data_IF_873489355376
#
_entry.id   IF_873489355376
#
_cell.length_a   1.000
_cell.length_b   1.000
_cell.length_c   1.000
_cell.angle_alpha   90.00
_cell.angle_beta   90.00
_cell.angle_gamma   90.00
#
_symmetry.space_group_name_H-M   'P 1'
#
loop_
_entity.id
_entity.type
_entity.pdbx_description
1 polymer ?
#
# COMPACT_ATOMS: atom_id res chain seq x y z
N UNK A 1 -5.43 10.43 -17.94
CA UNK A 1 -5.33 8.46 -18.23
C UNK A 1 -7.02 8.65 -17.75
N UNK A 2 -6.95 7.07 -18.21
CA UNK A 2 -8.64 6.64 -17.44
C UNK A 2 -8.11 5.54 -16.63
N UNK A 3 -9.14 4.96 -15.54
CA UNK A 3 -8.41 3.32 -15.47
C UNK A 3 -8.16 2.80 -15.84
N UNK A 4 -8.73 2.34 -17.45
CA UNK A 4 -8.86 1.62 -18.27
C UNK A 4 -7.01 1.68 -18.90
N UNK A 5 -6.47 2.80 -18.92
CA UNK A 5 -5.56 3.02 -19.68
C UNK A 5 -4.08 2.58 -18.67
N UNK A 6 -4.15 2.32 -17.70
CA UNK A 6 -3.24 2.02 -16.55
C UNK A 6 -3.50 -0.03 -16.26
N UNK A 7 -4.98 -0.27 -16.18
CA UNK A 7 -5.19 -1.57 -16.46
C UNK A 7 -6.17 -1.81 -17.08
N UNK A 8 -6.29 -2.45 -18.00
CA UNK A 8 -7.40 -2.90 -18.79
C UNK A 8 -8.40 -4.23 -18.15
N UNK A 9 -9.70 -3.56 -18.49
CA UNK A 9 -10.85 -4.42 -17.91
C UNK A 9 -9.83 -5.83 -17.79
N UNK A 10 -9.89 -6.50 -18.15
CA UNK A 10 -9.24 -8.00 -17.96
C UNK A 10 -8.01 -8.39 -17.44
N UNK A 11 -7.73 -7.43 -17.07
CA UNK A 11 -6.07 -7.53 -16.83
C UNK A 11 -6.26 -6.97 -15.08
N UNK A 12 -5.60 -8.17 -14.35
CA UNK A 12 -5.82 -8.09 -12.61
C UNK A 12 -4.13 -7.57 -12.08
N UNK A 13 -3.38 -7.53 -13.22
CA UNK A 13 -2.34 -7.01 -12.73
C UNK A 13 -1.02 -6.54 -14.01
N UNK A 14 -0.64 -5.30 -13.37
CA UNK A 14 0.22 -4.95 -14.66
C UNK A 14 1.74 -4.90 -14.00
N UNK A 15 2.68 -4.33 -14.70
CA UNK A 15 4.17 -4.33 -14.47
C UNK A 15 4.81 -2.91 -14.14
N UNK A 16 4.99 -2.23 -12.75
CA UNK A 16 5.48 -1.21 -13.00
C UNK A 16 7.02 -1.03 -12.64
N UNK A 17 7.56 -0.06 -13.25
CA UNK A 17 9.72 -0.61 -13.29
C UNK A 17 9.99 -1.39 -12.44
N UNK A 18 9.07 -2.64 -13.14
CA UNK A 18 10.05 -4.23 -12.88
C UNK A 18 9.19 -4.48 -11.69
N UNK A 19 7.94 -4.15 -11.14
CA UNK A 19 7.47 -4.82 -9.65
C UNK A 19 5.82 -5.01 -10.59
N UNK A 20 5.24 -6.12 -9.93
CA UNK A 20 4.12 -6.58 -10.81
C UNK A 20 2.99 -5.94 -9.06
N UNK A 21 2.11 -5.28 -9.82
CA UNK A 21 0.99 -4.23 -9.22
C UNK A 21 -0.42 -5.26 -9.56
N UNK A 22 -0.96 -5.48 -8.57
CA UNK A 22 -2.31 -5.58 -8.70
C UNK A 22 -3.14 -4.50 -8.56
N UNK A 23 -4.71 -4.90 -9.45
CA UNK A 23 -5.23 -4.00 -9.32
C UNK A 23 -6.01 -3.43 -8.15
N UNK A 24 -6.15 -4.33 -7.17
CA UNK A 24 -6.42 -4.03 -5.58
C UNK A 24 -5.60 -3.93 -4.61
N UNK A 25 -3.98 -3.36 -5.16
CA UNK A 25 -3.09 -3.04 -4.00
C UNK A 25 -3.44 -1.81 -3.28
N UNK A 26 -3.92 -0.86 -3.90
CA UNK A 26 -4.02 0.43 -3.50
C UNK A 26 -5.45 0.60 -2.49
N UNK A 27 -6.49 -0.50 -2.84
CA UNK A 27 -7.96 -1.19 -2.10
C UNK A 27 -7.39 -1.68 -0.98
N UNK A 28 -6.72 -2.37 -0.68
CA UNK A 28 -5.86 -3.39 0.05
C UNK A 28 -4.87 -2.98 0.85
N UNK A 29 -4.18 -1.98 0.64
CA UNK A 29 -3.37 -0.95 1.53
C UNK A 29 -4.22 0.21 2.32
N UNK A 30 -5.31 1.04 1.61
CA UNK A 30 -6.18 1.45 2.89
C UNK A 30 -7.06 0.75 3.74
N UNK A 31 -7.72 -0.30 3.33
CA UNK A 31 -8.18 -1.64 4.30
C UNK A 31 -7.27 -1.78 5.28
N UNK A 32 -6.23 -2.03 4.82
CA UNK A 32 -5.32 -2.73 6.18
C UNK A 32 -4.70 -1.44 6.90
N UNK A 33 -4.45 -0.02 6.23
CA UNK A 33 -4.36 0.85 7.76
C UNK A 33 -5.81 1.24 8.22
N UNK A 34 -6.69 1.32 7.66
CA UNK A 34 -7.81 1.17 8.84
C UNK A 34 -7.85 0.17 9.75
N UNK A 35 -7.43 -1.11 10.02
CA UNK A 35 -7.47 -1.92 11.10
C UNK A 35 -6.55 -1.94 11.54
N UNK A 36 -5.53 -1.27 11.53
CA UNK A 36 -4.14 -1.26 11.80
C UNK A 36 -4.21 -0.02 12.97
N UNK A 37 -5.21 1.02 12.50
CA UNK A 37 -5.64 2.48 13.61
C UNK A 37 -6.16 2.17 13.99
N UNK A 38 -7.10 0.70 14.18
CA UNK A 38 -8.18 0.92 14.59
C UNK A 38 -8.06 0.47 16.33
N UNK A 39 -8.30 1.05 17.89
CA UNK A 39 -8.00 0.77 18.55
C UNK A 39 -8.87 -0.58 19.30
N UNK A 40 -10.00 -0.95 18.43
CA UNK A 40 -10.88 -1.87 18.94
C UNK A 40 -10.49 -3.37 18.15
N UNK A 41 -9.48 -3.16 17.28
CA UNK A 41 -8.43 -4.31 16.49
C UNK A 41 -7.87 -5.26 17.15
N UNK A 42 -7.81 -6.71 17.04
CA UNK A 42 -7.24 -7.66 18.05
C UNK A 42 -6.01 -6.91 17.80
N UNK A 43 -5.01 -7.93 18.31
CA UNK A 43 -3.40 -7.35 18.36
C UNK A 43 -2.88 -8.13 16.90
N UNK A 44 -3.13 -9.38 16.68
CA UNK A 44 -3.10 -9.78 15.93
C UNK A 44 -3.56 -9.79 14.60
N UNK A 45 -4.73 -8.88 14.50
CA UNK A 45 -5.47 -8.62 13.04
C UNK A 45 -4.32 -6.49 12.73
N UNK A 46 -4.02 -6.15 14.12
CA UNK A 46 -3.22 -5.08 13.93
C UNK A 46 -1.53 -5.50 13.21
N UNK A 47 -1.05 -6.52 13.74
CA UNK A 47 0.07 -6.86 13.37
C UNK A 47 -0.13 -7.76 11.48
N UNK A 48 -0.91 -8.10 12.01
CA UNK A 48 -1.29 -8.70 10.23
C UNK A 48 -1.26 -7.52 9.25
N UNK A 49 -2.05 -6.68 9.33
CA UNK A 49 -2.32 -5.42 8.81
C UNK A 49 -0.83 -4.65 8.86
N UNK A 50 -0.28 -4.29 9.60
CA UNK A 50 1.00 -3.85 9.61
C UNK A 50 1.90 -4.60 8.63
N UNK A 51 1.96 -5.74 8.79
CA UNK A 51 2.61 -6.74 7.59
C UNK A 51 2.49 -6.43 6.29
N UNK A 52 0.94 -6.52 6.09
CA UNK A 52 0.14 -6.03 4.77
C UNK A 52 0.46 -4.81 4.12
N UNK A 53 0.58 -3.91 4.83
CA UNK A 53 1.11 -2.35 5.09
C UNK A 53 2.59 -2.25 4.48
N UNK A 54 3.10 -3.12 4.87
CA UNK A 54 4.83 -2.77 4.52
C UNK A 54 5.12 -3.57 2.99
N UNK A 55 4.24 -5.05 2.62
CA UNK A 55 4.38 -6.12 1.85
C UNK A 55 4.46 -5.31 0.44
N UNK A 56 2.88 -3.69 0.69
CA UNK A 56 2.48 -2.95 -0.61
C UNK A 56 3.55 -1.73 -0.62
N UNK A 57 4.40 -1.92 -0.10
CA UNK A 57 4.77 -0.56 -0.46
C UNK A 57 5.62 -0.26 -1.66
N UNK A 58 6.76 -1.56 -1.95
CA UNK A 58 7.25 -1.16 -3.31
C UNK A 58 6.46 -0.92 -4.46
N UNK A 59 4.82 -2.06 -4.49
CA UNK A 59 3.86 -1.47 -5.65
C UNK A 59 3.65 -0.36 -5.26
N UNK A 60 3.32 0.50 -4.06
CA UNK A 60 2.99 1.64 -4.34
C UNK A 60 3.90 2.54 -4.25
N UNK A 61 5.14 2.37 -4.12
CA UNK A 61 6.49 3.23 -4.58
C UNK A 61 6.43 3.28 -6.20
N UNK A 62 5.97 2.01 -6.95
CA UNK A 62 6.18 1.74 -8.34
C UNK A 62 5.78 2.58 -9.29
N UNK A 63 3.87 2.65 -8.46
CA UNK A 63 2.84 3.40 -8.94
C UNK A 63 2.82 4.94 -8.76
N UNK A 64 3.97 5.41 -7.94
CA UNK A 64 4.10 6.43 -7.63
C UNK A 64 3.08 7.41 -7.12
N UNK A 65 2.12 6.63 -6.50
CA UNK A 65 1.12 6.87 -5.19
C UNK A 65 1.98 7.97 -4.03
N UNK A 66 3.14 7.48 -3.41
CA UNK A 66 3.93 7.95 -2.54
C UNK A 66 4.92 9.31 -2.69
N UNK A 67 4.69 9.97 -4.32
CA UNK A 67 5.05 10.74 -5.03
C UNK A 67 4.56 12.03 -4.87
N UNK A 68 2.93 11.91 -4.87
CA UNK A 68 1.68 12.61 -4.75
C UNK A 68 1.10 12.22 -3.00
N UNK A 69 1.22 11.50 -2.45
CA UNK A 69 0.05 11.53 -1.84
C UNK A 69 1.01 10.99 -0.57
N UNK A 70 0.99 11.89 0.52
CA UNK A 70 1.61 11.27 1.90
C UNK A 70 0.65 10.91 3.21
N UNK A 71 0.58 9.94 3.82
CA UNK A 71 -0.29 9.81 5.13
C UNK A 71 -0.38 10.69 5.94
N UNK A 72 -1.74 10.92 6.09
CA UNK A 72 -1.95 12.34 7.42
C UNK A 72 -1.38 11.59 8.98
N UNK A 73 -1.95 10.04 9.12
CA UNK A 73 -1.61 9.72 10.56
C UNK A 73 -0.02 9.76 10.56
N UNK A 74 0.47 10.39 11.82
CA UNK A 74 2.22 9.98 11.88
C UNK A 74 2.90 9.13 11.96
N UNK A 75 2.13 8.07 12.87
CA UNK A 75 2.98 6.85 12.68
C UNK A 75 2.84 6.09 11.87
N UNK A 76 1.58 6.15 11.02
CA UNK A 76 1.62 5.46 9.69
C UNK A 76 2.78 5.82 8.71
N UNK A 77 3.58 7.45 8.90
CA UNK A 77 4.39 8.10 8.12
C UNK A 77 5.66 7.59 8.28
N UNK A 78 5.85 7.02 10.13
CA UNK A 78 7.10 6.60 10.40
C UNK A 78 7.24 4.85 10.30
N UNK A 79 6.10 4.25 9.95
CA UNK A 79 6.22 2.79 9.69
C UNK A 79 6.49 2.96 8.44
N UNK A 80 6.03 3.69 7.38
CA UNK A 80 6.64 3.34 5.84
C UNK A 80 8.01 4.37 6.01
N UNK A 81 8.28 5.21 6.61
CA UNK A 81 9.85 5.55 6.93
C UNK A 81 10.99 4.67 6.95
N UNK A 82 10.72 3.74 8.35
CA UNK A 82 11.59 2.49 8.65
C UNK A 82 11.34 1.19 7.60
N UNK A 83 9.86 1.38 6.89
CA UNK A 83 10.19 0.03 6.26
C UNK A 83 10.74 0.44 4.61
N UNK A 84 10.85 1.56 4.13
CA UNK A 84 11.86 2.13 3.17
C UNK A 84 12.65 2.28 3.27
N UNK A 85 13.66 2.79 4.66
CA UNK A 85 15.13 2.76 4.40
C UNK A 85 15.73 1.39 3.99
N UNK A 86 17.10 1.48 3.29
CA UNK A 86 17.81 0.74 3.37
C UNK A 86 18.49 0.12 4.57
N UNK A 87 18.84 -1.75 4.81
CA UNK A 87 19.00 -1.78 5.37
C UNK A 87 21.09 -1.75 5.66
#
# INVERSE_FOLDING_TARGET
MRAEDILADDTNEATFEGVTVRKGTVGAFLANVRVWSDSNASMDDQLLAEREIIQSLPALKAIGLLDVFEPKDSRLRELIAKAGAPE
#
